data_IF_612231330118
#
_entry.id   IF_612231330118
#
_cell.length_a   1.000
_cell.length_b   1.000
_cell.length_c   1.000
_cell.angle_alpha   90.00
_cell.angle_beta   90.00
_cell.angle_gamma   90.00
#
_symmetry.space_group_name_H-M   'P 1'
#
loop_
_entity.id
_entity.type
_entity.pdbx_description
1 polymer ?
#
# COMPACT_ATOMS: atom_id res chain seq x y z
N UNK A 1 -0.23 1.41 -18.21
CA UNK A 1 0.88 2.01 -18.26
C UNK A 1 0.20 2.92 -16.74
N UNK A 2 0.97 2.10 -15.54
CA UNK A 2 0.63 2.87 -14.08
C UNK A 2 0.73 4.78 -14.27
N UNK A 3 0.20 5.27 -14.59
CA UNK A 3 0.05 6.94 -13.63
C UNK A 3 0.40 6.82 -12.37
N UNK A 4 1.05 6.91 -11.44
CA UNK A 4 1.46 6.67 -10.18
C UNK A 4 1.19 8.51 -9.55
N UNK A 5 -0.87 8.85 -9.47
CA UNK A 5 -1.31 9.48 -9.09
C UNK A 5 -2.19 9.47 -7.91
N UNK A 6 -2.48 9.81 -7.11
CA UNK A 6 -3.85 9.60 -6.64
C UNK A 6 -5.27 9.19 -6.86
N UNK A 7 -5.68 9.95 -8.06
CA UNK A 7 -6.64 9.35 -8.86
C UNK A 7 -6.60 8.48 -9.50
N UNK A 8 -5.38 7.87 -9.45
CA UNK A 8 -5.11 6.72 -10.84
C UNK A 8 -5.63 5.42 -9.77
N UNK A 9 -4.68 6.01 -8.92
CA UNK A 9 -4.63 4.69 -8.10
C UNK A 9 -5.58 4.21 -7.29
N UNK A 10 -6.59 5.27 -6.94
CA UNK A 10 -8.26 5.30 -5.86
C UNK A 10 -9.27 4.93 -6.99
N UNK A 11 -9.10 5.18 -8.44
CA UNK A 11 -9.50 4.15 -9.61
C UNK A 11 -9.50 2.79 -9.21
N UNK A 12 -8.09 2.19 -9.55
CA UNK A 12 -7.56 0.91 -9.19
C UNK A 12 -7.89 0.23 -8.01
N UNK A 13 -7.85 0.88 -6.73
CA UNK A 13 -8.02 0.21 -5.72
C UNK A 13 -9.72 -0.18 -5.50
N UNK A 14 -10.76 0.68 -6.23
CA UNK A 14 -12.09 0.85 -6.11
C UNK A 14 -12.34 -0.20 -6.84
N UNK A 15 -11.88 -0.73 -7.91
CA UNK A 15 -12.04 -1.84 -8.64
C UNK A 15 -11.31 -3.21 -8.59
N UNK A 16 -10.53 -3.21 -7.23
CA UNK A 16 -9.50 -4.38 -6.51
C UNK A 16 -10.79 -5.60 -5.60
N UNK A 17 -10.59 -6.70 -5.69
CA UNK A 17 -10.53 -7.76 -5.38
C UNK A 17 -11.47 -8.32 -4.36
N UNK A 18 -11.12 -7.52 -3.39
CA UNK A 18 -11.05 -7.11 -1.96
C UNK A 18 -11.15 -5.84 -1.67
N UNK A 19 -13.13 -5.66 -1.19
CA UNK A 19 -13.57 -4.41 -1.20
C UNK A 19 -12.98 -3.56 0.16
N UNK A 20 -12.30 -4.65 1.24
CA UNK A 20 -11.78 -3.71 2.37
C UNK A 20 -10.69 -3.05 2.40
N UNK A 21 -10.02 -3.05 0.75
CA UNK A 21 -8.28 -2.51 1.20
C UNK A 21 -8.76 -1.12 0.52
N UNK A 22 -9.92 -0.82 -0.64
CA UNK A 22 -10.59 0.69 -0.73
C UNK A 22 -10.84 1.07 0.40
N UNK A 23 -11.71 0.49 1.27
CA UNK A 23 -12.11 0.98 2.57
C UNK A 23 -11.18 1.42 3.38
N UNK A 24 -9.96 1.13 3.50
CA UNK A 24 -9.21 1.22 4.61
C UNK A 24 -8.50 2.38 3.60
N UNK A 25 -7.88 2.10 2.84
CA UNK A 25 -7.43 3.04 2.37
C UNK A 25 -8.23 4.60 2.24
N UNK A 26 -9.40 5.05 2.06
CA UNK A 26 -10.15 5.72 2.53
C UNK A 26 -9.34 6.37 3.63
N UNK A 27 -10.05 5.33 5.00
CA UNK A 27 -9.63 5.59 5.94
C UNK A 27 -8.57 6.16 6.99
N UNK A 28 -7.02 6.07 6.04
CA UNK A 28 -6.02 6.19 6.13
C UNK A 28 -6.00 7.76 5.75
N UNK A 29 -6.08 7.62 4.56
CA UNK A 29 -5.50 8.66 3.55
C UNK A 29 -6.46 10.14 4.00
N UNK A 30 -7.79 9.93 4.93
CA UNK A 30 -8.14 10.91 5.81
C UNK A 30 -7.66 11.81 6.31
N UNK A 31 -6.36 10.75 7.16
CA UNK A 31 -5.37 11.78 8.24
C UNK A 31 -4.21 11.91 7.72
N UNK A 32 -3.60 11.70 6.37
CA UNK A 32 -2.12 11.65 5.10
C UNK A 32 -2.10 13.39 4.93
N UNK A 33 -2.89 14.05 5.58
CA UNK A 33 -2.37 16.21 5.16
C UNK A 33 -0.79 16.41 5.30
N UNK A 34 0.30 15.07 5.37
CA UNK A 34 1.19 15.51 5.81
C UNK A 34 1.75 14.97 3.74
N UNK A 35 1.39 14.22 3.48
CA UNK A 35 1.57 13.71 2.26
C UNK A 35 2.10 14.25 0.74
N UNK A 36 3.24 14.31 0.33
CA UNK A 36 3.73 14.67 -0.50
C UNK A 36 3.04 14.93 -2.33
N UNK A 37 2.25 13.86 -2.31
CA UNK A 37 1.59 13.44 -3.50
C UNK A 37 0.71 14.16 -3.97
N UNK A 38 0.61 15.53 -2.93
CA UNK A 38 -0.58 16.90 -3.23
C UNK A 38 0.22 18.16 -4.52
N UNK A 39 1.30 17.82 -4.43
CA UNK A 39 2.67 18.87 -4.57
C UNK A 39 2.37 18.58 -6.43
N UNK A 40 2.36 19.21 -7.19
CA UNK A 40 2.39 19.27 -8.61
C UNK A 40 3.59 18.64 -9.25
N UNK A 41 5.11 19.10 -8.94
CA UNK A 41 6.27 18.81 -9.12
C UNK A 41 6.06 17.38 -8.57
N UNK A 42 5.73 17.47 -7.48
CA UNK A 42 5.52 15.67 -6.94
C UNK A 42 5.49 14.79 -8.15
N UNK A 43 3.89 15.01 -8.29
CA UNK A 43 3.32 14.13 -9.39
C UNK A 43 3.76 13.95 -10.53
N UNK A 44 4.10 14.84 -10.83
CA UNK A 44 4.86 14.96 -12.29
C UNK A 44 6.44 13.91 -12.25
N UNK A 45 7.22 14.01 -11.35
CA UNK A 45 8.31 12.81 -10.47
C UNK A 45 7.94 11.24 -10.26
N UNK A 46 6.19 11.28 -9.96
CA UNK A 46 6.09 10.28 -9.69
C UNK A 46 5.49 9.42 -11.18
N UNK A 47 5.08 10.31 -12.27
CA UNK A 47 4.40 9.80 -13.64
C UNK A 47 5.16 9.48 -14.16
N UNK A 48 6.82 10.43 -14.22
CA UNK A 48 8.06 10.04 -14.67
C UNK A 48 8.63 8.38 -14.15
N UNK A 49 8.32 8.23 -12.93
CA UNK A 49 8.45 7.09 -12.12
C UNK A 49 8.03 5.76 -12.86
N UNK A 50 6.68 5.88 -13.01
CA UNK A 50 5.50 5.00 -13.84
C UNK A 50 6.50 4.96 -15.05
N UNK A 51 6.98 5.88 -16.26
CA UNK A 51 7.09 5.52 -17.25
C UNK A 51 8.30 4.60 -17.29
N UNK A 52 9.22 4.89 -16.13
CA UNK A 52 10.76 3.98 -16.10
C UNK A 52 10.56 3.45 -15.70
N UNK A 53 9.62 2.87 -14.90
CA UNK A 53 9.28 1.66 -13.74
C UNK A 53 8.51 0.25 -15.53
N UNK A 54 7.67 0.80 -16.20
CA UNK A 54 6.96 0.06 -17.12
C UNK A 54 8.07 -0.29 -18.21
N UNK A 55 9.73 0.03 -18.37
CA UNK A 55 10.54 -0.23 -19.11
C UNK A 55 11.93 -1.36 -17.88
N UNK A 56 11.78 -1.28 -16.45
CA UNK A 56 12.32 -2.66 -16.05
C UNK A 56 12.27 -4.14 -16.28
N UNK A 57 12.89 -4.54 -16.70
CA UNK A 57 13.17 -6.16 -16.75
C UNK A 57 12.96 -7.21 -15.00
N UNK A 58 13.84 -5.73 -13.92
CA UNK A 58 14.36 -6.33 -12.66
C UNK A 58 14.27 -5.45 -11.57
N UNK A 59 13.96 -5.37 -10.65
CA UNK A 59 13.67 -4.70 -9.87
C UNK A 59 14.94 -4.57 -8.81
N UNK A 60 15.68 -4.07 -8.63
CA UNK A 60 18.03 -3.98 -8.36
C UNK A 60 17.36 -3.68 -6.57
N UNK A 61 17.92 -4.44 -5.67
CA UNK A 61 17.93 -4.14 -4.48
C UNK A 61 17.85 -2.70 -4.20
N UNK A 62 19.53 -2.18 -4.84
CA UNK A 62 19.56 -0.98 -5.00
C UNK A 62 18.34 0.37 -5.38
N UNK A 63 17.74 0.24 -6.26
CA UNK A 63 16.35 0.75 -6.76
C UNK A 63 15.45 0.54 -5.23
N UNK A 64 14.96 -0.44 -4.43
CA UNK A 64 14.23 -0.71 -3.52
C UNK A 64 14.87 0.22 -2.24
N UNK A 65 16.01 0.38 -2.04
CA UNK A 65 16.39 1.31 -1.18
C UNK A 65 15.99 2.83 -1.52
N UNK A 66 16.58 3.24 -2.91
CA UNK A 66 15.63 4.28 -3.21
C UNK A 66 14.72 4.73 -2.79
N UNK A 67 13.98 3.87 -3.04
CA UNK A 67 12.52 3.84 -2.67
C UNK A 67 12.05 3.66 -1.61
N UNK A 68 12.13 3.39 -0.46
CA UNK A 68 11.84 3.39 1.00
C UNK A 68 11.48 4.78 1.38
N UNK A 69 12.63 5.66 1.09
CA UNK A 69 12.62 7.21 1.54
C UNK A 69 11.09 7.47 0.86
N UNK A 70 10.74 7.10 -0.57
CA UNK A 70 9.76 8.33 -1.74
C UNK A 70 8.54 7.49 -0.91
N UNK A 71 8.44 6.34 -0.97
CA UNK A 71 6.83 5.62 -0.06
C UNK A 71 6.59 6.10 1.04
N UNK A 72 7.07 6.47 2.20
CA UNK A 72 7.26 6.84 3.29
C UNK A 72 6.85 8.03 3.58
N UNK A 73 6.64 9.08 2.33
CA UNK A 73 6.24 10.24 2.28
C UNK A 73 5.29 10.63 1.67
N UNK A 74 4.77 9.68 0.67
CA UNK A 74 3.19 9.46 -0.79
C UNK A 74 2.18 8.98 0.12
N UNK A 75 1.18 9.10 -0.11
CA UNK A 75 -0.27 8.70 0.05
C UNK A 75 0.01 7.14 -0.06
N UNK A 76 -0.98 6.54 0.95
CA UNK A 76 -0.66 4.96 1.19
C UNK A 76 -1.51 4.78 0.06
N UNK A 77 -2.56 4.72 -0.94
CA UNK A 77 -2.86 4.74 -1.91
C UNK A 77 -1.86 4.48 -2.99
N UNK A 78 -1.16 5.14 -3.60
CA UNK A 78 -0.16 5.57 -4.41
C UNK A 78 1.01 4.66 -4.04
N UNK A 79 1.56 4.91 -2.21
CA UNK A 79 2.75 3.84 -2.26
C UNK A 79 2.16 2.11 -2.45
N UNK A 80 0.77 1.82 -1.82
CA UNK A 80 0.27 0.75 -2.59
C UNK A 80 0.18 0.29 -3.48
N UNK A 81 -0.21 0.91 -4.46
CA UNK A 81 -0.28 1.24 -6.23
C UNK A 81 1.60 1.02 -7.08
N UNK A 82 2.24 1.31 -6.26
CA UNK A 82 3.44 1.59 -6.54
C UNK A 82 4.09 -0.25 -6.47
N UNK A 83 3.86 -0.72 -4.97
CA UNK A 83 4.36 -1.60 -4.52
C UNK A 83 3.31 -2.66 -5.17
N UNK A 84 2.72 -3.03 -5.88
CA UNK A 84 1.73 -3.44 -6.84
C UNK A 84 2.11 -3.84 -8.25
N UNK A 85 2.57 -2.36 -8.70
CA UNK A 85 3.47 -2.35 -9.54
C UNK A 85 4.43 -2.94 -9.99
N UNK A 86 5.12 -3.17 -8.50
CA UNK A 86 6.51 -3.96 -8.37
C UNK A 86 6.64 -5.48 -8.43
N UNK A 87 5.70 -6.04 -8.18
CA UNK A 87 5.33 -7.58 -8.31
C UNK A 87 5.01 -7.85 -9.72
N UNK A 88 3.91 -6.52 -10.36
CA UNK A 88 3.97 -6.48 -12.03
C UNK A 88 5.05 -6.72 -12.44
N UNK A 89 6.74 -6.12 -12.81
CA UNK A 89 7.60 -6.38 -12.73
C UNK A 89 8.54 -7.56 -12.79
N UNK A 90 8.52 -7.83 -11.22
CA UNK A 90 9.20 -9.32 -10.67
C UNK A 90 8.12 -9.44 -9.45
N UNK A 91 7.68 -11.10 -9.51
CA UNK A 91 7.33 -11.48 -8.55
C UNK A 91 7.47 -11.23 -7.37
N UNK A 92 7.02 -11.03 -5.80
CA UNK A 92 7.57 -11.12 -4.64
C UNK A 92 8.19 -9.56 -4.61
N UNK A 93 8.08 -8.94 -5.27
CA UNK A 93 9.36 -7.33 -5.21
C UNK A 93 8.86 -6.78 -4.10
N UNK A 94 7.26 -7.03 -4.18
CA UNK A 94 6.87 -5.89 -2.43
C UNK A 94 7.10 -6.45 -1.48
N UNK A 95 6.99 -7.85 -1.16
CA UNK A 95 7.62 -8.59 -0.20
C UNK A 95 8.92 -8.15 0.11
N UNK A 96 10.13 -8.21 -0.91
CA UNK A 96 11.67 -7.94 -0.94
C UNK A 96 11.24 -6.91 -0.09
N UNK A 97 11.03 -5.67 -0.14
CA UNK A 97 10.94 -4.49 -0.23
C UNK A 97 10.24 -4.50 1.33
N UNK A 98 9.80 -5.16 2.02
CA UNK A 98 9.25 -5.34 3.36
C UNK A 98 10.44 -5.65 3.79
N UNK A 99 10.74 -6.89 3.72
CA UNK A 99 12.16 -7.57 4.24
C UNK A 99 13.41 -6.52 4.15
N UNK A 100 13.59 -5.54 3.17
CA UNK A 100 14.82 -4.98 2.85
C UNK A 100 14.56 -4.06 4.16
N UNK A 101 13.31 -3.16 4.52
CA UNK A 101 13.22 -2.27 5.43
C UNK A 101 13.64 -2.71 6.88
N UNK A 102 12.87 -4.22 6.68
CA UNK A 102 13.09 -4.96 8.29
C UNK A 102 14.71 -5.20 8.70
N UNK A 103 15.43 -5.93 7.36
CA UNK A 103 16.59 -5.98 7.76
C UNK A 103 17.31 -4.77 7.93
N UNK A 104 16.80 -3.41 7.45
CA UNK A 104 17.53 -2.06 7.65
C UNK A 104 17.07 -0.94 7.80
N UNK A 105 16.54 -0.79 9.46
CA UNK A 105 15.53 -0.09 9.90
C UNK A 105 16.51 1.21 9.80
N UNK A 106 17.72 1.54 9.76
CA UNK A 106 18.27 2.42 9.84
C UNK A 106 17.98 3.59 8.28
N UNK A 107 18.08 2.51 7.27
CA UNK A 107 17.50 3.19 6.01
C UNK A 107 16.96 4.59 6.00
N UNK A 108 16.38 5.56 5.06
CA UNK A 108 15.77 6.55 4.98
C UNK A 108 14.45 6.07 4.99
N UNK A 109 13.04 6.52 5.67
CA UNK A 109 11.77 6.62 5.52
C UNK A 109 11.44 4.85 6.36
N UNK A 110 12.53 3.91 6.04
CA UNK A 110 12.48 2.70 6.48
C UNK A 110 11.13 2.07 7.81
N UNK A 111 11.67 2.90 8.75
CA UNK A 111 10.32 2.31 10.34
C UNK A 111 9.23 3.08 9.44
N UNK A 112 9.29 3.93 8.94
CA UNK A 112 7.90 4.99 8.93
C UNK A 112 6.85 4.20 7.38
N UNK A 113 7.77 3.74 6.41
CA UNK A 113 7.14 2.98 5.69
C UNK A 113 6.55 1.36 6.14
N UNK A 114 7.34 0.64 6.72
CA UNK A 114 7.32 -0.58 7.97
C UNK A 114 5.72 -0.16 8.55
N UNK A 115 5.89 1.28 10.00
CA UNK A 115 4.84 1.05 10.19
C UNK A 115 2.90 1.58 9.71
N UNK A 116 3.79 2.35 8.96
CA UNK A 116 2.49 2.37 7.22
C UNK A 116 1.43 1.32 6.84
N UNK A 117 2.74 0.51 6.86
CA UNK A 117 1.99 -1.00 6.10
C UNK A 117 1.66 -1.90 7.18
N UNK A 118 1.89 -2.18 8.16
CA UNK A 118 1.64 -2.72 9.71
C UNK A 118 0.12 -1.82 9.96
N UNK A 119 0.07 -0.89 10.42
CA UNK A 119 -1.00 0.09 10.34
C UNK A 119 -2.20 -0.56 9.24
N UNK A 120 -2.22 -0.27 7.90
CA UNK A 120 -2.78 -0.81 6.87
C UNK A 120 -2.84 -2.51 7.28
N UNK A 121 -2.62 -3.64 7.30
CA UNK A 121 -2.70 -4.68 6.93
C UNK A 121 -3.21 -4.93 8.81
N UNK A 122 -3.44 -4.05 10.28
CA UNK A 122 -4.24 -4.48 10.90
C UNK A 122 -5.78 -3.68 10.83
N UNK A 123 -5.68 -2.41 9.95
CA UNK A 123 -7.21 -2.20 9.77
C UNK A 123 -8.08 -3.19 9.13
N UNK A 124 -7.32 -3.39 7.62
CA UNK A 124 -7.54 -4.65 6.91
C UNK A 124 -8.20 -5.79 7.43
N UNK A 125 -7.32 -6.56 8.34
CA UNK A 125 -7.61 -7.55 8.85
C UNK A 125 -8.56 -7.70 9.59
N UNK A 126 -9.00 -6.59 10.62
CA UNK A 126 -9.64 -6.29 12.16
C UNK A 126 -10.99 -5.88 11.54
N UNK A 127 -11.08 -5.38 9.92
CA UNK A 127 -12.62 -4.79 9.53
C UNK A 127 -13.08 -6.02 9.04
N UNK A 128 -12.06 -7.10 8.53
CA UNK A 128 -12.62 -8.31 8.05
C UNK A 128 -12.80 -9.35 9.03
N UNK A 129 -11.79 -9.96 9.80
CA UNK A 129 -12.48 -10.72 11.32
C UNK A 129 -13.33 -10.20 12.18
N UNK A 130 -13.93 -8.73 12.16
CA UNK A 130 -14.93 -7.87 13.07
C UNK A 130 -15.96 -7.72 12.13
N UNK A 131 -15.80 -8.45 10.81
CA UNK A 131 -17.70 -8.02 10.16
C UNK A 131 -18.42 -7.87 10.56
N UNK A 132 -19.64 -7.83 10.54
CA UNK A 132 -21.03 -7.99 11.14
C UNK A 132 -21.41 -9.14 10.61
N UNK A 133 -20.89 -9.50 9.39
CA UNK A 133 -21.67 -11.11 8.89
C UNK A 133 -20.77 -12.17 9.83
N UNK A 134 -19.46 -12.21 10.12
CA UNK A 134 -18.72 -12.94 11.22
C UNK A 134 -19.30 -12.86 11.97
N UNK A 135 -19.66 -11.78 12.92
CA UNK A 135 -19.91 -11.84 14.52
C UNK A 135 -21.43 -12.53 14.55
N UNK A 136 -22.58 -12.31 13.36
CA UNK A 136 -23.67 -13.16 13.26
C UNK A 136 -23.46 -14.21 13.42
N UNK A 137 -22.35 -14.91 12.56
CA UNK A 137 -22.21 -16.23 12.17
C UNK A 137 -21.74 -16.83 14.02
N UNK A 138 -20.70 -15.84 14.40
CA UNK A 138 -20.64 -16.38 15.55
C UNK A 138 -21.64 -16.92 16.91
N UNK A 139 -22.43 -15.42 16.58
CA UNK A 139 -23.46 -15.90 17.65
C UNK A 139 -24.31 -16.76 17.40
N UNK A 140 -25.30 -17.04 16.32
CA UNK A 140 -25.82 -18.20 15.61
C UNK A 140 -25.18 -18.98 16.19
N UNK A 141 -24.24 -19.98 16.25
CA UNK A 141 -23.33 -20.81 16.74
C UNK A 141 -23.45 -21.13 18.06
N UNK A 142 -23.44 -19.91 18.67
CA UNK A 142 -23.59 -19.93 20.24
C UNK A 142 -24.90 -19.65 20.60
N UNK A 143 -25.87 -19.42 19.77
CA UNK A 143 -27.23 -19.56 20.32
C UNK A 143 -27.77 -21.20 20.31
N UNK A 144 -27.56 -21.93 19.00
CA UNK A 144 -27.98 -23.07 19.07
C UNK A 144 -27.10 -24.36 20.00
N UNK A 145 -25.96 -23.89 20.68
CA UNK A 145 -24.97 -24.71 21.41
C UNK A 145 -25.70 -24.68 22.47
N UNK A 146 -26.70 -24.18 23.20
CA UNK A 146 -27.30 -23.35 24.52
C UNK A 146 -28.52 -24.18 24.33
#
# INVERSE_FOLDING_TARGET
>A
MPVFNREEAHDFWKDFDDPTVYSVICVMEASENWALDNDQSVMLKLTELGYAMDKMEDVSEAFQKQLLPLLSQISISVKLYIMYSLDMIKMRSAEKLIILAESNPDLPGASRFLDRNLVFERLRLLSRLLSKDRLETVKEVISEGI
#
